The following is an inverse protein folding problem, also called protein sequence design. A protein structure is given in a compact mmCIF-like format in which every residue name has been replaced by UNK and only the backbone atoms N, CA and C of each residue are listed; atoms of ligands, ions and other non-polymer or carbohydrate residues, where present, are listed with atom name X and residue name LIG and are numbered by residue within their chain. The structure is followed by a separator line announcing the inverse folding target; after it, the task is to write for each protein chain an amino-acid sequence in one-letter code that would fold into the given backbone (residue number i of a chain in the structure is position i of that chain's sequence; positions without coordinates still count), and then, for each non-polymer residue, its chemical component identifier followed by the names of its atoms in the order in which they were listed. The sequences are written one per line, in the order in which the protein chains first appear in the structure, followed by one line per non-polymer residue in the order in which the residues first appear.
data_IF_373654304584
#
_entry.id   IF_373654304584
#
_cell.length_a   1.000
_cell.length_b   1.000
_cell.length_c   1.000
_cell.angle_alpha   90.00
_cell.angle_beta   90.00
_cell.angle_gamma   90.00
#
_symmetry.space_group_name_H-M   'P 1'
#
loop_
_entity.id
_entity.type
_entity.pdbx_description
1 polymer ?
#
# COMPACT_ATOMS: atom_id res chain seq x y z
N UNK A 1 2.10 4.50 15.52
CA UNK A 1 2.95 3.42 15.04
C UNK A 1 4.20 2.96 15.82
N UNK A 2 5.33 3.86 15.98
CA UNK A 2 6.43 3.73 15.99
C UNK A 2 7.16 3.00 17.47
N UNK A 3 6.07 2.88 18.36
CA UNK A 3 6.45 2.51 19.29
C UNK A 3 5.69 1.19 19.28
N UNK A 4 4.79 1.24 18.82
CA UNK A 4 3.99 -0.46 18.46
C UNK A 4 4.92 -1.21 17.70
N UNK A 5 5.61 -0.49 16.54
CA UNK A 5 6.67 -1.75 15.51
C UNK A 5 7.58 -1.98 16.68
N UNK A 6 8.35 -1.12 17.46
CA UNK A 6 9.58 -1.38 18.63
C UNK A 6 8.65 -2.59 19.48
N UNK A 7 8.03 -2.47 20.13
CA UNK A 7 7.83 -2.81 21.09
C UNK A 7 7.21 -4.72 21.26
N UNK A 8 6.29 -4.51 19.70
CA UNK A 8 5.66 -5.47 19.16
C UNK A 8 6.49 -6.42 18.31
N UNK A 9 6.92 -5.92 17.04
CA UNK A 9 7.65 -6.31 16.05
C UNK A 9 9.54 -6.47 15.97
N UNK A 10 9.76 -6.13 16.89
CA UNK A 10 11.02 -5.57 16.76
C UNK A 10 12.10 -4.58 16.08
N UNK A 11 11.05 -4.20 15.72
CA UNK A 11 11.91 -2.81 14.46
C UNK A 11 12.56 -1.91 15.53
N UNK A 12 14.13 -1.91 15.14
CA UNK A 12 15.10 -0.85 16.15
C UNK A 12 15.02 0.24 15.53
N UNK A 13 14.84 1.36 16.65
CA UNK A 13 14.33 2.80 15.99
C UNK A 13 15.71 3.26 15.34
N UNK A 14 17.14 2.70 15.06
CA UNK A 14 17.65 2.95 14.52
C UNK A 14 17.48 2.35 12.70
N UNK A 15 16.57 1.88 12.80
CA UNK A 15 16.16 1.40 10.93
C UNK A 15 14.43 1.92 11.44
N UNK A 16 14.08 3.14 11.70
CA UNK A 16 13.19 4.18 11.15
C UNK A 16 13.75 5.33 10.93
N UNK A 17 13.01 6.12 9.84
CA UNK A 17 12.99 7.54 9.48
C UNK A 17 11.70 7.50 10.04
N UNK A 18 11.08 8.60 10.39
CA UNK A 18 10.15 9.07 10.90
C UNK A 18 10.35 10.57 10.66
N UNK A 19 9.66 11.01 9.75
CA UNK A 19 9.10 12.52 9.98
C UNK A 19 7.93 13.19 9.78
N UNK A 20 7.99 14.05 10.76
CA UNK A 20 7.08 14.43 11.84
C UNK A 20 7.43 16.41 11.37
N UNK A 21 6.29 17.53 11.27
CA UNK A 21 6.34 18.64 11.03
C UNK A 21 6.54 19.50 12.24
N UNK A 22 6.76 19.07 13.70
CA UNK A 22 7.09 19.47 14.96
C UNK A 22 8.33 19.01 15.46
N UNK A 23 9.26 18.91 14.47
CA UNK A 23 10.70 18.29 14.30
C UNK A 23 12.01 18.96 14.36
N UNK A 24 12.70 19.42 15.07
CA UNK A 24 14.01 20.22 14.96
C UNK A 24 14.51 20.38 14.11
N UNK A 25 14.99 18.92 13.64
CA UNK A 25 16.06 18.54 12.47
C UNK A 25 15.49 18.63 11.00
N UNK A 26 15.73 19.62 10.36
CA UNK A 26 15.40 19.97 9.11
C UNK A 26 15.51 18.73 8.08
N UNK A 27 15.82 17.97 7.97
CA UNK A 27 16.05 16.40 7.10
C UNK A 27 14.69 15.28 8.01
N UNK A 28 14.20 15.72 9.07
CA UNK A 28 12.73 15.20 9.55
C UNK A 28 11.66 16.06 9.31
N UNK A 29 11.50 16.88 8.65
CA UNK A 29 10.38 17.31 8.42
C UNK A 29 9.77 16.79 6.80
N UNK A 30 8.98 16.71 6.94
CA UNK A 30 7.73 15.80 5.75
C UNK A 30 7.78 16.71 4.85
N UNK A 31 8.68 17.17 4.22
CA UNK A 31 8.66 18.16 3.11
C UNK A 31 8.80 16.99 1.72
N UNK A 32 8.34 16.96 0.17
CA UNK A 32 8.78 16.40 -0.85
C UNK A 32 9.81 15.84 -0.82
N UNK A 33 10.62 16.23 -1.05
CA UNK A 33 11.95 16.00 -1.16
C UNK A 33 12.18 14.96 0.18
N UNK A 34 11.99 15.47 1.24
CA UNK A 34 12.23 14.34 2.45
C UNK A 34 11.61 13.43 2.14
N UNK A 35 10.68 12.93 2.16
CA UNK A 35 9.40 12.02 1.81
C UNK A 35 9.86 10.66 0.88
N UNK A 36 10.15 11.65 -0.41
CA UNK A 36 10.34 10.78 -1.77
C UNK A 36 12.14 9.97 -0.92
N UNK A 37 12.92 10.72 -0.54
CA UNK A 37 14.17 10.44 -0.32
C UNK A 37 14.22 9.39 0.96
N UNK A 38 13.05 9.13 1.96
CA UNK A 38 12.93 8.23 2.90
C UNK A 38 12.72 7.48 2.33
N UNK A 39 11.15 7.03 1.14
CA UNK A 39 11.04 6.09 0.21
C UNK A 39 11.80 5.49 0.06
N UNK A 40 12.88 6.30 -0.81
CA UNK A 40 14.13 5.26 -1.61
C UNK A 40 14.61 4.68 -0.81
N UNK A 41 14.93 5.44 0.43
CA UNK A 41 15.88 4.77 1.46
C UNK A 41 15.07 3.55 1.98
N UNK A 42 13.83 3.49 2.39
CA UNK A 42 13.34 2.06 2.75
C UNK A 42 13.63 0.84 1.92
N UNK A 43 13.67 1.38 0.42
CA UNK A 43 13.16 0.05 -0.20
C UNK A 43 14.54 -0.28 -0.86
N UNK A 44 15.93 0.37 -0.28
CA UNK A 44 16.66 0.34 -1.30
C UNK A 44 17.93 -0.95 -0.48
N UNK A 45 18.48 -1.79 -1.20
CA UNK A 45 18.85 -2.79 -0.97
C UNK A 45 18.07 -4.22 -0.24
N UNK A 46 16.80 -3.90 -0.17
CA UNK A 46 15.51 -5.16 0.22
C UNK A 46 15.88 -6.29 -0.02
N UNK A 47 15.92 -7.18 0.74
CA UNK A 47 16.26 -8.73 0.15
C UNK A 47 14.98 -9.15 0.58
N UNK A 48 14.87 -10.48 -0.30
CA UNK A 48 14.27 -11.57 0.02
C UNK A 48 13.83 -11.60 1.43
N UNK A 49 12.72 -11.65 2.20
CA UNK A 49 12.08 -12.09 3.55
C UNK A 49 12.40 -11.15 4.48
N UNK A 50 13.21 -9.79 3.97
CA UNK A 50 13.02 -8.66 4.81
C UNK A 50 11.65 -8.10 4.73
N UNK A 51 11.46 -7.27 5.71
CA UNK A 51 9.87 -6.73 6.34
C UNK A 51 10.05 -5.19 6.06
N UNK A 52 9.62 -4.78 5.37
CA UNK A 52 9.79 -3.22 5.32
C UNK A 52 7.93 -2.68 5.80
N UNK A 53 7.65 -1.79 6.63
CA UNK A 53 6.86 -0.75 6.91
C UNK A 53 6.78 0.28 6.36
N UNK A 54 5.94 0.87 5.97
CA UNK A 54 5.64 2.57 5.90
C UNK A 54 4.20 2.76 6.56
N UNK A 55 3.94 3.76 7.39
CA UNK A 55 2.67 4.43 7.53
C UNK A 55 2.58 5.94 7.10
N UNK A 56 1.68 6.49 6.21
CA UNK A 56 1.48 7.39 6.30
C UNK A 56 0.08 8.28 7.04
N UNK A 57 0.52 9.26 7.83
CA UNK A 57 -0.88 10.08 8.25
C UNK A 57 -0.88 11.62 7.89
N UNK A 58 -2.07 11.96 7.01
CA UNK A 58 -1.82 13.17 6.71
C UNK A 58 -3.07 13.51 5.46
N UNK A 59 -2.97 14.89 4.98
CA UNK A 59 -3.63 14.96 3.60
C UNK A 59 -3.40 14.23 2.57
N UNK A 60 -5.00 13.60 2.29
CA UNK A 60 -4.83 12.92 0.60
C UNK A 60 -5.85 13.54 0.23
N UNK A 61 -5.41 13.65 -1.30
CA UNK A 61 -6.61 13.91 -2.24
C UNK A 61 -6.68 13.37 -3.76
N UNK A 62 -6.42 14.13 -4.76
CA UNK A 62 -7.00 13.57 -6.02
C UNK A 62 -6.78 14.43 -6.98
N UNK A 63 -6.14 13.87 -7.98
CA UNK A 63 -5.44 14.87 -9.57
C UNK A 63 -6.10 14.24 -10.33
N UNK A 64 -6.53 14.89 -11.49
CA UNK A 64 -6.40 14.03 -13.16
C UNK A 64 -5.72 13.29 -12.90
N UNK A 65 -5.94 11.84 -13.38
CA UNK A 65 -5.41 11.08 -14.00
C UNK A 65 -4.97 10.92 -15.56
N UNK A 66 -3.38 11.02 -16.12
CA UNK A 66 -2.87 11.51 -17.32
C UNK A 66 -2.03 10.05 -17.69
N UNK A 67 -2.43 9.15 -17.40
CA UNK A 67 -1.76 8.00 -18.06
C UNK A 67 -3.21 6.53 -18.07
N UNK A 68 -4.42 6.62 -17.61
CA UNK A 68 -5.34 6.15 -17.66
C UNK A 68 -5.40 4.84 -17.16
N UNK A 69 -4.88 4.67 -15.99
CA UNK A 69 -4.53 3.62 -15.46
C UNK A 69 -6.01 3.48 -14.24
N UNK A 70 -6.30 4.76 -13.77
CA UNK A 70 -8.16 5.00 -12.79
C UNK A 70 -8.76 4.20 -13.39
N UNK A 71 -9.39 3.75 -12.76
CA UNK A 71 -11.42 3.46 -13.67
C UNK A 71 -12.03 5.23 -13.33
N UNK A 72 -11.87 5.88 -12.40
CA UNK A 72 -12.78 7.07 -11.88
C UNK A 72 -11.59 8.11 -12.90
N UNK A 73 -10.77 7.52 -13.59
CA UNK A 73 -9.97 9.40 -14.18
C UNK A 73 -8.98 10.32 -12.80
N UNK A 74 -8.83 9.40 -11.52
CA UNK A 74 -8.14 10.47 -10.59
C UNK A 74 -7.30 9.64 -10.08
N UNK A 75 -5.93 10.00 -9.63
CA UNK A 75 -5.01 9.48 -9.10
C UNK A 75 -5.03 9.85 -7.50
N UNK A 76 -4.99 9.29 -6.85
CA UNK A 76 -4.96 9.80 -5.06
C UNK A 76 -3.49 9.88 -4.93
N UNK A 77 -3.40 11.19 -4.35
CA UNK A 77 -1.82 11.37 -3.65
C UNK A 77 -2.07 11.75 -2.26
N UNK A 78 -0.67 12.43 -2.05
CA UNK A 78 -0.50 12.71 -0.40
C UNK A 78 -0.24 14.21 -0.10
N UNK A 79 -0.14 14.97 0.60
CA UNK A 79 0.51 16.41 0.17
C UNK A 79 1.33 16.46 1.43
N UNK A 80 2.34 16.63 1.02
CA UNK A 80 4.11 16.96 2.07
C UNK A 80 3.51 18.49 2.56
N UNK A 81 4.64 18.77 3.36
CA UNK A 81 3.89 20.22 4.08
C UNK A 81 4.72 21.07 3.40
N UNK A 82 5.40 21.16 2.50
CA UNK A 82 5.66 22.03 0.86
C UNK A 82 5.00 22.14 -0.16
N UNK A 83 3.42 21.24 -0.13
CA UNK A 83 3.18 21.21 -1.28
C UNK A 83 2.30 22.30 -1.95
N UNK A 84 2.29 23.45 -0.93
CA UNK A 84 1.67 24.46 -1.81
C UNK A 84 3.16 25.26 -3.14
N UNK A 85 4.08 25.09 -2.80
CA UNK A 85 5.39 25.32 -3.33
C UNK A 85 6.31 24.00 -4.23
N UNK A 86 6.29 22.75 -3.51
CA UNK A 86 6.68 21.60 -4.46
C UNK A 86 5.65 20.60 -4.79
N UNK A 87 3.94 20.67 -4.64
CA UNK A 87 3.41 19.93 -5.24
C UNK A 87 3.06 18.74 -4.64
N UNK A 88 2.06 18.30 -4.72
CA UNK A 88 1.68 16.92 -4.01
C UNK A 88 3.09 15.78 -4.54
N UNK A 89 3.04 14.14 -4.46
CA UNK A 89 3.07 13.16 -4.42
C UNK A 89 1.78 12.34 -4.82
N UNK A 90 1.97 11.67 -6.20
CA UNK A 90 0.66 10.73 -6.73
C UNK A 90 1.47 9.63 -6.17
N UNK A 91 0.16 8.35 -6.59
CA UNK A 91 0.11 7.30 -6.15
C UNK A 91 1.32 6.48 -7.00
N UNK A 92 1.39 6.80 -8.91
CA UNK A 92 2.27 6.53 -9.77
C UNK A 92 3.40 6.58 -9.02
N UNK A 93 4.08 7.72 -8.49
CA UNK A 93 5.36 7.78 -8.41
C UNK A 93 5.47 7.12 -6.87
N UNK A 94 4.79 7.02 -6.06
CA UNK A 94 4.57 6.31 -4.69
C UNK A 94 5.07 4.24 -5.26
N UNK A 95 3.83 3.62 -6.66
CA UNK A 95 4.62 2.39 -6.74
C UNK A 95 5.82 2.34 -7.28
N UNK A 96 6.01 3.64 -8.21
CA UNK A 96 7.41 3.40 -8.86
C UNK A 96 8.76 3.27 -8.23
N UNK A 97 8.31 4.24 -6.84
CA UNK A 97 9.44 4.15 -5.98
C UNK A 97 9.48 2.92 -5.08
N UNK A 98 8.87 2.43 -4.39
CA UNK A 98 8.50 1.24 -3.11
C UNK A 98 7.78 0.38 -3.57
N UNK A 99 7.33 -0.08 -5.00
CA UNK A 99 6.96 -1.29 -5.49
C UNK A 99 7.36 -2.19 -6.49
N UNK A 100 7.80 -1.23 -7.77
CA UNK A 100 8.51 -1.78 -8.65
C UNK A 100 9.53 -2.18 -8.20
N UNK A 101 10.20 -1.83 -7.68
CA UNK A 101 12.04 -2.38 -7.46
C UNK A 101 12.34 -3.26 -6.44
N UNK A 102 11.00 -4.18 -5.85
CA UNK A 102 10.81 -4.89 -4.40
C UNK A 102 11.25 -5.98 -5.31
N UNK A 103 12.38 -6.91 -4.55
CA UNK A 103 12.32 -8.78 -5.15
C UNK A 103 11.22 -9.09 -4.96
N UNK A 104 11.20 -10.39 -5.45
CA UNK A 104 10.23 -11.64 -5.07
C UNK A 104 10.71 -11.65 -3.57
N UNK A 105 9.72 -11.84 -2.58
CA UNK A 105 9.52 -12.48 -1.21
C UNK A 105 10.35 -11.34 -0.23
N UNK A 106 10.11 -10.34 -0.96
CA UNK A 106 9.92 -8.89 0.23
C UNK A 106 8.88 -8.56 0.79
N UNK A 107 8.65 -8.38 1.76
CA UNK A 107 7.40 -8.15 2.45
C UNK A 107 7.62 -5.99 2.41
N UNK A 108 6.62 -5.79 1.83
CA UNK A 108 6.02 -3.99 2.68
C UNK A 108 5.08 -4.45 2.81
N UNK A 109 4.56 -3.55 4.28
CA UNK A 109 3.67 -3.83 4.66
C UNK A 109 3.16 -2.05 4.55
N UNK A 110 1.89 -1.55 4.12
CA UNK A 110 1.67 0.03 4.21
C UNK A 110 0.52 0.17 5.36
N UNK A 111 0.27 1.43 6.06
CA UNK A 111 -0.72 2.11 6.40
C UNK A 111 -1.17 3.66 5.98
N UNK A 112 -2.79 3.58 4.98
CA UNK A 112 -2.70 5.02 4.57
C UNK A 112 -3.88 5.37 5.38
N UNK A 113 -3.37 6.53 6.54
CA UNK A 113 -4.26 7.17 7.42
C UNK A 113 -4.51 8.70 6.56
N UNK A 114 -5.22 8.73 5.53
CA UNK A 114 -5.31 9.87 5.03
C UNK A 114 -6.90 9.82 3.93
N UNK A 115 -7.82 10.65 3.32
CA UNK A 115 -8.36 10.44 2.83
C UNK A 115 -8.26 10.34 1.22
N UNK A 116 -8.97 9.32 0.63
CA UNK A 116 -8.22 9.20 -0.71
C UNK A 116 -7.77 8.23 -0.68
N UNK A 117 -7.15 7.72 0.07
CA UNK A 117 -5.38 6.37 0.03
C UNK A 117 -5.82 4.98 -0.11
N UNK A 118 -7.36 4.85 -0.98
CA UNK A 118 -7.49 3.37 -1.90
C UNK A 118 -6.51 2.69 -2.61
N UNK A 119 -6.25 3.69 -3.49
CA UNK A 119 -5.17 3.47 -4.47
C UNK A 119 -3.27 4.01 -4.26
N UNK A 120 -3.54 4.36 -3.01
CA UNK A 120 -2.14 5.29 -2.81
C UNK A 120 -0.81 4.43 -3.17
N UNK A 121 -0.98 2.92 -3.42
CA UNK A 121 0.45 2.14 -4.05
C UNK A 121 0.24 1.48 -5.45
N UNK A 122 -1.24 2.00 -5.97
CA UNK A 122 -2.14 0.94 -7.38
C UNK A 122 -2.29 -0.51 -7.27
N UNK A 123 -2.10 -0.55 -6.00
CA UNK A 123 -2.17 -1.92 -5.49
C UNK A 123 -3.49 -2.75 -6.33
N UNK A 124 -3.01 -3.72 -7.30
CA UNK A 124 -4.39 -4.56 -8.25
C UNK A 124 -5.63 -5.24 -7.48
N UNK A 125 -5.17 -5.78 -6.23
CA UNK A 125 -6.10 -7.00 -5.57
C UNK A 125 -6.53 -6.09 -4.43
N UNK A 126 -7.59 -5.43 -4.48
CA UNK A 126 -8.73 -4.92 -3.33
C UNK A 126 -9.95 -6.05 -3.07
N UNK A 127 -9.75 -6.14 -1.28
CA UNK A 127 -10.37 -7.21 -0.54
C UNK A 127 -11.03 -6.50 0.38
N UNK A 128 -12.33 -7.02 0.38
CA UNK A 128 -13.48 -5.76 1.43
C UNK A 128 -13.42 -7.15 2.69
N UNK A 129 -14.46 -6.54 3.42
CA UNK A 129 -14.10 -7.35 4.67
C UNK A 129 -15.13 -8.79 4.55
N UNK A 130 -15.68 -8.69 3.16
CA UNK A 130 -16.17 -10.64 3.37
C UNK A 130 -15.05 -11.04 2.53
N UNK A 131 -13.90 -11.03 2.62
CA UNK A 131 -12.79 -11.26 1.80
C UNK A 131 -12.79 -11.88 0.30
N UNK A 132 -13.81 -11.41 -0.14
CA UNK A 132 -14.18 -11.05 -1.75
C UNK A 132 -13.33 -10.07 -2.29
N UNK A 133 -12.57 -10.42 -3.37
CA UNK A 133 -11.72 -9.76 -4.26
C UNK A 133 -12.43 -9.06 -5.23
N UNK A 134 -12.69 -8.08 -5.35
CA UNK A 134 -13.35 -7.47 -6.12
C UNK A 134 -13.35 -7.72 -7.54
N UNK A 135 -12.74 -8.48 -8.21
CA UNK A 135 -12.29 -8.84 -9.91
C UNK A 135 -11.99 -10.38 -9.77
N UNK A 136 -12.29 -11.39 -9.61
CA UNK A 136 -11.63 -12.78 -9.63
C UNK A 136 -11.13 -13.55 -10.59
N UNK A 137 -11.47 -12.99 -11.80
CA UNK A 137 -11.08 -14.12 -12.94
C UNK A 137 -10.00 -12.90 -13.77
N UNK A 138 -9.66 -11.66 -13.76
CA UNK A 138 -8.26 -10.98 -14.15
C UNK A 138 -7.28 -11.54 -13.23
N UNK A 139 -7.71 -11.70 -11.75
CA UNK A 139 -6.02 -11.98 -10.44
C UNK A 139 -5.94 -13.40 -11.02
N UNK A 140 -6.98 -14.50 -11.55
CA UNK A 140 -6.04 -15.55 -11.69
C UNK A 140 -5.04 -15.86 -12.95
N UNK A 141 -5.45 -14.45 -14.05
CA UNK A 141 -4.37 -14.50 -15.20
C UNK A 141 -3.06 -14.11 -15.13
N UNK A 142 -2.99 -12.78 -14.28
CA UNK A 142 -2.15 -12.54 -13.07
C UNK A 142 -1.18 -13.58 -12.53
N UNK A 143 -2.19 -14.13 -11.43
CA UNK A 143 -1.26 -15.34 -10.38
C UNK A 143 -0.61 -16.24 -11.54
N UNK A 144 -1.30 -16.70 -12.66
CA UNK A 144 -0.36 -17.92 -13.64
C UNK A 144 0.76 -16.99 -13.94
N UNK A 145 1.32 -15.66 -14.85
CA UNK A 145 1.90 -15.15 -15.30
C UNK A 145 3.23 -15.09 -13.72
N UNK A 146 2.70 -14.06 -12.54
CA UNK A 146 3.66 -14.18 -11.69
C UNK A 146 4.09 -15.63 -11.47
N UNK A 147 3.32 -16.60 -10.94
CA UNK A 147 3.90 -17.90 -10.85
C UNK A 147 5.06 -18.48 -12.22
N UNK A 148 4.84 -18.25 -13.25
CA UNK A 148 6.15 -18.34 -14.26
C UNK A 148 7.11 -17.35 -13.91
N UNK A 149 6.99 -16.39 -13.78
CA UNK A 149 8.30 -15.24 -13.43
C UNK A 149 9.35 -16.02 -12.64
N UNK A 150 8.41 -16.06 -11.30
CA UNK A 150 9.27 -17.01 -9.75
C UNK A 150 9.75 -18.26 -10.34
N UNK A 151 8.98 -19.02 -10.98
CA UNK A 151 9.70 -20.31 -11.34
C UNK A 151 11.15 -19.75 -12.33
N UNK A 152 11.12 -18.88 -13.51
CA UNK A 152 12.07 -18.89 -14.16
C UNK A 152 13.27 -17.93 -13.17
N UNK A 153 12.70 -17.07 -12.45
CA UNK A 153 14.30 -17.07 -11.96
C UNK A 153 14.48 -17.94 -10.56
N UNK A 154 13.93 -19.01 -10.13
CA UNK A 154 14.24 -19.95 -9.39
C UNK A 154 15.36 -21.41 -9.93
N UNK A 155 14.97 -20.71 -11.39
CA UNK A 155 15.67 -22.07 -12.02
C UNK A 155 17.25 -21.03 -12.82
N UNK A 156 17.77 -20.07 -12.54
CA UNK A 156 18.51 -19.20 -13.73
C UNK A 156 18.43 -19.08 -15.08
N UNK A 157 17.28 -19.34 -15.51
CA UNK A 157 17.26 -19.74 -16.76
C UNK A 157 16.82 -18.30 -17.46
N UNK A 158 17.68 -17.76 -17.84
CA UNK A 158 17.78 -16.31 -18.64
C UNK A 158 17.26 -16.43 -19.60
N UNK A 159 16.92 -17.32 -20.67
CA UNK A 159 15.88 -17.32 -21.89
C UNK A 159 14.73 -17.49 -21.24
N UNK A 160 14.17 -17.51 -20.44
CA UNK A 160 12.79 -17.51 -20.31
C UNK A 160 12.07 -16.36 -20.05
N UNK A 161 12.86 -14.89 -19.34
CA UNK A 161 12.37 -14.24 -19.36
C UNK A 161 11.63 -12.88 -20.32
N UNK A 162 12.82 -13.19 -21.47
CA UNK A 162 12.46 -12.84 -22.56
C UNK A 162 10.85 -12.96 -23.21
N UNK A 163 10.69 -14.19 -23.36
CA UNK A 163 8.88 -14.67 -23.45
C UNK A 163 7.58 -13.78 -22.97
N UNK A 164 8.06 -13.84 -21.55
CA UNK A 164 6.96 -13.32 -20.71
C UNK A 164 6.64 -11.79 -20.92
N UNK A 165 7.85 -11.55 -21.49
CA UNK A 165 7.65 -10.00 -21.86
C UNK A 165 6.92 -9.92 -22.88
N UNK A 166 6.98 -10.69 -24.08
CA UNK A 166 6.54 -10.45 -25.05
C UNK A 166 4.81 -10.96 -24.96
N UNK A 167 4.05 -11.71 -24.45
CA UNK A 167 3.14 -11.84 -23.98
C UNK A 167 2.31 -10.74 -23.27
N UNK A 168 2.89 -10.21 -22.30
CA UNK A 168 2.50 -8.80 -21.99
C UNK A 168 2.33 -7.84 -23.36
N UNK A 169 3.55 -7.59 -24.14
CA UNK A 169 3.19 -6.58 -24.98
C UNK A 169 2.30 -6.90 -26.36
N UNK A 170 2.08 -7.99 -26.81
CA UNK A 170 0.88 -8.62 -27.45
C UNK A 170 -0.52 -8.30 -27.05
N UNK A 171 -1.06 -8.14 -26.10
CA UNK A 171 -2.29 -7.99 -25.36
C UNK A 171 -2.47 -6.34 -25.29
N UNK A 172 -1.35 -5.49 -25.41
CA UNK A 172 -1.48 -3.84 -25.43
C UNK A 172 -2.78 -3.46 -26.49
N UNK A 173 -2.90 -4.05 -28.04
CA UNK A 173 -3.36 -3.66 -28.73
C UNK A 173 -4.84 -3.58 -28.87
N UNK A 174 -5.59 -4.42 -27.71
CA UNK A 174 -6.91 -4.64 -27.74
C UNK A 174 -7.21 -3.71 -26.30
N UNK A 175 -8.68 -2.91 -26.72
CA UNK A 175 -9.18 -1.80 -25.66
C UNK A 175 -9.00 -2.32 -24.35
N UNK A 176 -8.27 -2.59 -23.52
CA UNK A 176 -8.24 -2.40 -22.05
C UNK A 176 -9.32 -1.69 -21.07
N UNK A 177 -9.52 -2.21 -20.23
CA UNK A 177 -10.26 -1.28 -19.12
C UNK A 177 -9.36 -0.82 -18.38
N UNK A 178 -9.08 0.30 -17.31
CA UNK A 178 -8.24 0.91 -16.97
C UNK A 178 -7.75 0.03 -15.52
N UNK A 179 -8.53 -0.96 -15.26
CA UNK A 179 -8.05 -2.27 -14.00
C UNK A 179 -7.46 -3.23 -14.91
N UNK A 180 -7.94 -3.79 -15.91
CA UNK A 180 -7.33 -4.58 -16.43
C UNK A 180 -5.53 -3.56 -16.77
N UNK A 181 -5.50 -2.67 -16.97
CA UNK A 181 -4.30 -1.93 -17.35
C UNK A 181 -3.19 -2.34 -15.71
N UNK A 182 -4.21 -2.07 -14.82
CA UNK A 182 -3.05 -1.96 -13.50
C UNK A 182 -3.25 -3.47 -12.84
N UNK A 183 -3.70 -3.81 -13.39
CA UNK A 183 -3.82 -5.49 -13.24
C UNK A 183 -2.46 -6.01 -14.01
N UNK A 184 -2.38 -5.54 -14.73
CA UNK A 184 -1.02 -6.09 -15.56
C UNK A 184 0.03 -5.25 -15.12
N UNK A 185 -0.04 -4.12 -14.88
CA UNK A 185 1.05 -2.95 -14.93
C UNK A 185 1.58 -2.95 -13.94
N UNK A 186 0.76 -3.26 -12.63
CA UNK A 186 1.41 -2.68 -11.04
C UNK A 186 0.93 -4.56 -10.48
N UNK A 187 0.73 -5.71 -11.00
CA UNK A 187 1.17 -7.11 -9.99
C UNK A 187 2.82 -6.99 -9.98
N UNK A 188 3.06 -7.60 -8.89
CA UNK A 188 4.63 -7.24 -8.58
C UNK A 188 4.52 -8.68 -8.16
N UNK A 189 5.72 -9.29 -7.93
CA UNK A 189 6.47 -10.57 -7.66
C UNK A 189 6.65 -10.66 -5.68
N UNK A 190 6.79 -9.22 -5.63
CA UNK A 190 6.85 -8.54 -3.78
C UNK A 190 5.76 -8.68 -3.03
N UNK A 191 5.60 -8.72 -2.13
CA UNK A 191 4.62 -9.04 -0.82
C UNK A 191 4.33 -8.27 -0.42
N UNK A 192 3.56 -7.20 -1.46
CA UNK A 192 2.96 -6.09 -0.48
C UNK A 192 1.58 -5.83 -0.42
N UNK A 193 1.26 -5.39 0.79
CA UNK A 193 0.04 -5.39 1.67
C UNK A 193 -0.01 -3.94 2.21
N UNK A 194 -1.41 -3.28 1.88
CA UNK A 194 -1.61 -2.22 2.52
C UNK A 194 -3.17 -2.25 2.71
N UNK A 195 -2.99 -1.60 4.23
CA UNK A 195 -4.25 -1.20 4.90
C UNK A 195 -4.53 0.41 4.54
N UNK A 196 -6.05 0.46 4.06
CA UNK A 196 -6.24 1.91 3.84
C UNK A 196 -7.81 2.48 4.46
N UNK A 197 -8.27 3.75 4.69
CA UNK A 197 -9.58 3.78 4.77
C UNK A 197 -10.27 4.78 4.22
N UNK A 198 -11.22 4.02 3.57
CA UNK A 198 -11.68 4.45 2.48
C UNK A 198 -13.16 5.37 2.90
N UNK A 199 -13.68 6.68 2.95
CA UNK A 199 -14.44 6.77 3.38
C UNK A 199 -15.87 6.81 1.93
N UNK A 200 -17.06 6.32 2.14
CA UNK A 200 -18.11 6.33 1.41
C UNK A 200 -18.37 7.94 0.67
N UNK A 201 -18.58 8.61 1.68
CA UNK A 201 -18.93 9.76 1.16
C UNK A 201 -18.11 10.95 1.61
N UNK A 202 -18.00 12.17 0.89
CA UNK A 202 -16.71 13.45 0.88
C UNK A 202 -16.99 14.43 1.61
N UNK A 203 -16.81 13.80 2.88
CA UNK A 203 -16.57 14.57 4.24
C UNK A 203 -15.56 14.20 5.06
N UNK A 204 -14.44 15.72 5.16
CA UNK A 204 -13.06 15.39 5.96
C UNK A 204 -13.65 15.77 7.37
N UNK A 205 -14.47 15.15 8.12
CA UNK A 205 -14.16 15.13 9.52
C UNK A 205 -12.82 14.59 9.83
N UNK A 206 -11.98 15.63 10.78
CA UNK A 206 -11.10 15.55 11.82
C UNK A 206 -11.83 14.62 12.66
N UNK A 207 -11.16 13.37 12.99
CA UNK A 207 -11.16 13.01 14.06
C UNK A 207 -10.61 13.34 15.19
N UNK A 208 -11.37 13.74 16.24
CA UNK A 208 -11.37 14.11 18.06
C UNK A 208 -11.55 13.08 18.70
N UNK A 209 -10.42 12.14 19.43
CA UNK A 209 -11.32 11.94 20.47
C UNK A 209 -9.86 12.10 21.33
N UNK A 210 -10.31 12.41 22.79
CA UNK A 210 -9.69 12.73 23.83
C UNK A 210 -8.71 13.70 24.10
N UNK A 211 -8.97 14.76 22.76
CA UNK A 211 -8.40 16.00 22.69
C UNK A 211 -7.11 15.72 21.47
N UNK A 212 -7.14 14.57 21.00
CA UNK A 212 -5.56 14.57 19.91
C UNK A 212 -6.20 14.32 18.89
N UNK A 213 -5.73 14.69 17.71
CA UNK A 213 -5.99 14.27 16.72
C UNK A 213 -5.26 12.63 16.01
N UNK A 214 -6.00 11.68 15.74
CA UNK A 214 -5.72 10.75 15.72
C UNK A 214 -5.91 9.96 14.68
N UNK A 215 -5.00 9.27 13.76
CA UNK A 215 -5.40 8.72 12.66
C UNK A 215 -6.29 7.55 12.87
N UNK A 216 -7.59 7.74 12.68
CA UNK A 216 -9.07 6.66 12.97
C UNK A 216 -8.20 4.78 12.53
N UNK A 217 -7.37 4.39 11.48
CA UNK A 217 -7.21 3.64 10.81
C UNK A 217 -5.94 2.98 11.37
N UNK A 218 -4.95 3.77 12.02
CA UNK A 218 -3.95 3.49 12.64
C UNK A 218 -3.74 3.08 14.16
N UNK A 219 -5.30 3.63 14.48
CA UNK A 219 -5.67 3.55 15.72
C UNK A 219 -6.03 1.93 15.87
N UNK A 220 -7.12 2.15 14.99
CA UNK A 220 -7.61 0.73 15.04
C UNK A 220 -6.89 -0.31 15.05
N UNK A 221 -6.13 -0.50 14.05
CA UNK A 221 -4.89 -1.27 13.73
C UNK A 221 -3.87 -1.79 14.76
N UNK A 222 -3.52 -0.94 15.44
CA UNK A 222 -2.74 -1.42 16.74
C UNK A 222 -3.95 -1.64 17.94
N UNK A 223 -4.63 -0.99 18.01
CA UNK A 223 -5.50 -1.43 19.05
C UNK A 223 -6.37 -3.30 18.68
N UNK A 224 -6.58 -3.59 17.48
CA UNK A 224 -7.00 -4.47 16.88
C UNK A 224 -5.38 -6.08 17.40
N UNK A 225 -4.47 -5.46 16.90
CA UNK A 225 -3.42 -6.65 16.87
C UNK A 225 -2.83 -6.49 18.60
N UNK A 226 -3.37 -5.71 18.78
CA UNK A 226 -2.92 -5.26 21.06
C UNK A 226 -3.84 -6.40 21.25
N UNK A 227 -5.22 -6.70 21.05
CA UNK A 227 -5.99 -7.63 21.53
C UNK A 227 -5.33 -8.72 20.83
N UNK A 228 -5.56 -8.88 19.79
CA UNK A 228 -5.45 -10.39 19.03
C UNK A 228 -4.18 -10.71 18.31
N UNK A 229 -3.17 -10.34 18.57
CA UNK A 229 -1.61 -10.73 17.98
C UNK A 229 -1.85 -11.91 16.71
N UNK A 230 -2.73 -12.77 17.15
CA UNK A 230 -2.69 -14.06 15.54
C UNK A 230 -4.06 -13.71 15.23
N UNK A 231 -4.02 -13.43 13.67
CA UNK A 231 -5.08 -12.96 12.77
C UNK A 231 -4.87 -13.23 11.65
N UNK A 232 -5.89 -14.16 10.85
CA UNK A 232 -5.72 -14.02 9.40
C UNK A 232 -6.10 -12.51 8.94
N UNK A 233 -5.16 -12.29 8.06
CA UNK A 233 -5.85 -10.87 7.22
C UNK A 233 -7.72 -10.35 6.94
N UNK A 234 -8.02 -12.07 6.24
CA UNK A 234 -9.67 -11.48 6.87
C UNK A 234 -9.94 -10.85 8.29
N UNK A 235 -9.81 -12.20 9.25
CA UNK A 235 -9.87 -11.22 10.77
C UNK A 235 -9.45 -10.23 10.62
N UNK A 236 -8.12 -9.40 10.85
CA UNK A 236 -7.68 -8.44 10.94
C UNK A 236 -8.30 -7.01 10.31
N UNK A 237 -8.42 -7.65 8.76
CA UNK A 237 -9.36 -6.39 8.13
C UNK A 237 -10.71 -6.45 9.23
N UNK A 238 -11.59 -7.49 9.54
CA UNK A 238 -12.71 -7.55 10.27
C UNK A 238 -13.00 -6.58 11.62
N UNK A 239 -11.64 -6.98 12.25
CA UNK A 239 -11.09 -6.73 13.69
C UNK A 239 -11.13 -4.79 13.73
N UNK A 240 -10.21 -4.30 12.57
CA UNK A 240 -10.33 -2.84 12.43
C UNK A 240 -11.25 -2.29 11.86
N UNK A 241 -12.30 -2.92 11.26
CA UNK A 241 -13.62 -2.82 10.97
C UNK A 241 -14.60 -2.55 12.02
N UNK A 242 -14.60 -3.46 12.87
CA UNK A 242 -15.51 -3.66 14.60
C UNK A 242 -14.71 -1.83 15.60
N UNK A 243 -13.68 -1.93 15.43
CA UNK A 243 -13.20 -1.01 15.94
C UNK A 243 -13.39 0.52 15.39
N UNK A 244 -13.69 0.02 14.29
CA UNK A 244 -14.27 1.78 13.67
C UNK A 244 -15.66 2.02 13.54
N UNK A 245 -16.06 0.89 13.70
CA UNK A 245 -18.27 0.99 13.48
C UNK A 245 -18.26 1.87 14.33
N UNK A 246 -19.60 2.47 14.25
CA UNK A 246 -20.27 3.84 15.11
C UNK A 246 -19.39 4.89 15.77
N UNK A 247 -18.20 4.88 15.84
CA UNK A 247 -17.46 5.69 16.04
C UNK A 247 -16.91 6.66 14.60
N UNK A 248 -16.26 5.99 13.30
CA UNK A 248 -15.97 6.65 12.14
C UNK A 248 -16.44 5.90 11.19
N UNK A 249 -16.63 7.11 10.26
CA UNK A 249 -16.79 6.53 8.73
C UNK A 249 -16.21 6.37 8.07
N UNK A 250 -14.84 6.38 8.16
CA UNK A 250 -13.96 5.53 7.46
C UNK A 250 -14.49 3.19 7.55
N UNK A 251 -14.39 2.80 6.21
CA UNK A 251 -14.25 1.63 5.82
C UNK A 251 -13.16 0.90 5.47
N UNK A 252 -12.14 0.12 6.06
CA UNK A 252 -11.22 -0.11 5.82
C UNK A 252 -10.88 -1.32 4.64
N UNK A 253 -9.72 -1.17 3.84
CA UNK A 253 -9.66 -1.85 3.00
C UNK A 253 -8.55 -2.24 2.94
N UNK A 254 -8.26 -3.53 2.61
CA UNK A 254 -6.89 -4.47 2.10
C UNK A 254 -6.63 -4.84 0.67
N UNK A 255 -5.47 -3.85 -0.12
CA UNK A 255 -5.00 -3.52 -1.38
C UNK A 255 -3.76 -4.58 -1.20
N UNK A 256 -3.64 -5.37 -2.15
CA UNK A 256 -2.33 -6.11 -2.46
C UNK A 256 -1.52 -5.85 -3.94
N UNK A 257 -0.40 -6.40 -3.88
CA UNK A 257 0.70 -6.55 -5.09
C UNK A 257 0.34 -7.73 -5.99
N UNK A 258 -0.23 -8.85 -5.63
CA UNK A 258 -0.26 -10.15 -6.15
C UNK A 258 -1.46 -10.93 -4.78
N UNK A 259 -2.42 -11.74 -5.60
CA UNK A 259 -3.18 -12.23 -5.31
C UNK A 259 -3.23 -12.98 -3.48
N UNK A 260 -3.52 -12.60 -3.23
CA UNK A 260 -3.86 -13.32 -1.48
C UNK A 260 -4.56 -14.01 -1.13
N UNK A 261 -4.24 -15.35 -0.14
CA UNK A 261 -5.26 -15.78 0.44
C UNK A 261 -5.26 -14.98 1.88
N UNK A 262 -6.86 -14.90 1.74
CA UNK A 262 -7.08 -14.24 2.88
C UNK A 262 -7.32 -14.83 4.24
N UNK A 263 -7.37 -15.73 4.08
CA UNK A 263 -7.36 -17.09 5.82
C UNK A 263 -5.72 -17.00 6.08
N UNK A 264 -4.68 -17.00 5.44
CA UNK A 264 -3.41 -16.46 5.70
C UNK A 264 -3.42 -16.02 7.44
N UNK A 265 -2.63 -16.39 8.23
CA UNK A 265 -1.81 -15.36 9.46
C UNK A 265 -1.28 -13.93 9.00
N UNK A 266 -1.89 -12.95 9.10
CA UNK A 266 -0.92 -12.20 8.96
C UNK A 266 0.48 -12.04 10.31
N UNK A 267 1.08 -11.33 9.16
CA UNK A 267 2.85 -11.49 9.95
C UNK A 267 3.54 -10.17 9.63
N UNK A 268 4.16 -10.00 10.30
CA UNK A 268 5.46 -9.03 10.07
C UNK A 268 6.63 -9.09 10.78
#
# INVERSE_FOLDING_TARGET
MSNFLHERFGYRREDMVILTDDQKNAMSIPTKANILRAMQWLVKGAQPNDSLFIHFSGHGGRTPDLDGDEEDGYDDVIYPLDYRTAGHIVDDDMHAIMVRPLQPGVRLTAIFDSCHSGTALDLPYVYSTQGVLKEPNLAKEAAQDLFSAFLSYGKGDLGGMAQTAIGFLKKATMGDSARQRTVRTKTSPADVVMFSGSKDTQTSADTFQDGEARGALSWAFIKSQKQQPRQSYLQLLNSIRSELEGKYSQKPQLSCSHPLDVNLLFVM
#
